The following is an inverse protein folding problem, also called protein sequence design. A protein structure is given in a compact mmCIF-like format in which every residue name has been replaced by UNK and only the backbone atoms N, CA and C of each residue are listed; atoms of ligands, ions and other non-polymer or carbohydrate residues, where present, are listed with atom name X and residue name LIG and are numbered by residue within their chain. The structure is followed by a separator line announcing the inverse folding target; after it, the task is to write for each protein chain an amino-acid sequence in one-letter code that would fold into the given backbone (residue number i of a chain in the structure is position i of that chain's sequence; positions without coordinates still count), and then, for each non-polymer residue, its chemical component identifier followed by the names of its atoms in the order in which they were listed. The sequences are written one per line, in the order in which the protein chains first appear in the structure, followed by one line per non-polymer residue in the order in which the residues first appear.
data_IF_476241096852
#
_entry.id   IF_476241096852
#
_cell.length_a   1.000
_cell.length_b   1.000
_cell.length_c   1.000
_cell.angle_alpha   90.00
_cell.angle_beta   90.00
_cell.angle_gamma   90.00
#
_symmetry.space_group_name_H-M   'P 1'
#
loop_
_entity.id
_entity.type
_entity.pdbx_description
1 polymer ?
#
# COMPACT_ATOMS: atom_id res chain seq x y z
N UNK A 1 21.76 16.09 3.31
CA UNK A 1 21.50 16.30 1.45
C UNK A 1 20.53 15.71 1.46
N UNK A 2 19.78 16.73 1.01
CA UNK A 2 18.26 16.56 0.33
C UNK A 2 18.38 16.12 -0.71
N UNK A 3 18.04 15.46 -1.60
CA UNK A 3 17.48 15.01 -2.53
C UNK A 3 16.59 15.22 -3.15
N UNK A 4 16.10 16.10 -3.80
CA UNK A 4 15.20 16.97 -4.88
C UNK A 4 15.33 16.47 -6.26
N UNK A 5 15.16 14.93 -6.66
CA UNK A 5 13.74 15.07 -8.16
C UNK A 5 12.92 14.56 -8.66
N UNK A 6 11.99 14.80 -9.00
CA UNK A 6 10.96 14.31 -10.17
C UNK A 6 9.91 15.44 -10.38
N UNK A 7 9.80 15.37 -11.47
CA UNK A 7 8.57 16.83 -11.85
C UNK A 7 7.37 16.34 -12.64
N UNK A 8 6.08 17.43 -12.56
CA UNK A 8 5.23 17.37 -12.83
C UNK A 8 4.38 16.21 -13.60
N UNK A 9 3.47 15.82 -12.51
CA UNK A 9 2.87 14.93 -12.93
C UNK A 9 1.05 14.52 -11.95
N UNK A 10 0.39 15.47 -12.12
CA UNK A 10 -0.79 15.21 -11.06
C UNK A 10 -1.54 13.76 -11.05
N UNK A 11 -1.27 13.17 -10.06
CA UNK A 11 -1.81 11.86 -9.96
C UNK A 11 -1.68 11.41 -8.92
N UNK A 12 -2.75 11.31 -7.68
CA UNK A 12 -2.26 10.27 -6.55
C UNK A 12 -1.86 11.31 -5.40
N UNK A 13 -3.11 11.82 -5.01
CA UNK A 13 -2.46 12.86 -3.55
C UNK A 13 -2.58 11.98 -2.35
N UNK A 14 -3.34 11.28 -1.99
CA UNK A 14 -2.99 10.23 -0.93
C UNK A 14 -2.43 9.81 -0.55
N UNK A 15 -1.56 9.09 -1.13
CA UNK A 15 -0.34 8.35 -0.80
C UNK A 15 0.89 9.25 -0.41
N UNK A 16 1.27 10.16 -1.18
CA UNK A 16 1.83 11.61 -1.42
C UNK A 16 1.53 12.10 -0.05
N UNK A 17 0.26 12.19 0.57
CA UNK A 17 0.55 12.84 1.72
C UNK A 17 0.27 12.49 2.96
N UNK A 18 0.04 10.86 2.96
CA UNK A 18 0.54 9.72 3.81
C UNK A 18 2.43 9.77 4.06
N UNK A 19 2.79 9.83 2.93
CA UNK A 19 4.42 10.03 2.88
C UNK A 19 5.09 11.45 3.82
N UNK A 20 3.85 12.36 3.32
CA UNK A 20 4.39 14.05 3.87
C UNK A 20 3.81 13.79 5.20
N UNK A 21 2.57 13.05 5.71
CA UNK A 21 2.32 12.97 7.59
C UNK A 21 2.97 12.58 8.30
N UNK A 22 3.96 10.80 7.58
CA UNK A 22 5.11 10.74 8.59
C UNK A 22 6.28 11.13 8.78
N UNK A 23 6.30 11.99 7.82
CA UNK A 23 8.23 12.47 7.23
C UNK A 23 7.31 13.86 8.63
N UNK A 24 6.52 14.72 8.29
CA UNK A 24 5.99 15.59 9.61
C UNK A 24 6.31 15.41 11.03
N UNK A 25 5.49 13.74 11.08
CA UNK A 25 5.62 13.26 12.92
C UNK A 25 6.43 12.25 12.60
N UNK A 26 7.82 12.32 12.75
CA UNK A 26 8.51 11.29 13.00
C UNK A 26 8.06 10.45 14.72
N UNK A 27 7.83 10.83 15.27
CA UNK A 27 7.40 10.27 16.74
C UNK A 27 6.32 9.81 16.82
N UNK A 28 5.28 9.77 15.34
CA UNK A 28 4.48 8.87 15.48
C UNK A 28 4.03 7.70 15.77
N UNK A 29 3.55 6.70 17.03
CA UNK A 29 3.86 5.70 17.14
C UNK A 29 2.27 5.11 16.94
N UNK A 30 1.32 5.85 15.93
CA UNK A 30 -0.38 5.31 15.81
C UNK A 30 -0.71 5.70 14.55
N UNK A 31 -1.04 5.20 13.29
CA UNK A 31 -1.57 6.15 12.28
C UNK A 31 -2.66 4.90 11.61
N UNK A 32 -3.66 5.65 11.72
CA UNK A 32 -5.06 4.87 11.13
C UNK A 32 -5.29 6.04 9.73
N UNK A 33 -5.27 5.15 8.25
CA UNK A 33 -5.12 6.21 7.27
C UNK A 33 -6.51 5.12 6.44
N UNK A 34 -7.48 6.61 5.49
CA UNK A 34 -8.56 5.95 4.60
C UNK A 34 -8.18 6.72 3.61
N UNK A 35 -8.33 5.93 2.59
CA UNK A 35 -7.89 6.83 1.40
C UNK A 35 -8.41 6.47 -0.03
N UNK A 36 -8.74 6.50 -0.83
CA UNK A 36 -9.73 6.26 -2.17
C UNK A 36 -8.74 6.61 -2.84
N UNK A 37 -7.93 5.47 -3.50
CA UNK A 37 -6.98 5.72 -4.49
C UNK A 37 -7.72 5.41 -5.94
N UNK A 38 -7.13 6.55 -6.66
CA UNK A 38 -7.77 6.76 -8.09
C UNK A 38 -6.54 6.57 -9.46
N UNK A 39 -5.82 4.93 -9.67
CA UNK A 39 -5.13 4.93 -10.22
C UNK A 39 -5.63 5.12 -12.05
N UNK A 40 -5.27 5.74 -12.56
CA UNK A 40 -5.21 5.61 -14.34
C UNK A 40 -4.34 4.82 -14.55
N UNK A 41 -4.47 3.73 -15.62
CA UNK A 41 -4.11 3.04 -15.82
C UNK A 41 -3.66 3.74 -17.11
N UNK A 42 -2.40 5.07 -16.94
CA UNK A 42 -2.17 5.26 -18.39
C UNK A 42 -0.58 4.95 -18.18
N UNK A 43 0.01 4.25 -18.88
CA UNK A 43 1.14 3.69 -19.54
C UNK A 43 2.02 2.53 -18.26
N UNK A 44 1.75 1.54 -18.13
CA UNK A 44 2.97 0.68 -18.59
C UNK A 44 4.26 0.90 -17.14
N UNK A 45 3.85 1.69 -16.17
CA UNK A 45 4.65 2.11 -15.12
C UNK A 45 4.76 1.51 -13.83
N UNK A 46 5.03 0.74 -13.16
CA UNK A 46 5.15 -0.11 -12.49
C UNK A 46 5.60 1.20 -11.04
N UNK A 47 4.43 1.81 -10.60
CA UNK A 47 4.56 2.92 -8.96
C UNK A 47 4.79 2.52 -8.02
N UNK A 48 6.03 2.45 -7.04
CA UNK A 48 5.61 1.98 -5.67
C UNK A 48 5.44 3.37 -4.78
N UNK A 49 4.81 3.27 -4.06
CA UNK A 49 4.82 4.13 -2.75
C UNK A 49 5.28 4.08 -1.72
N UNK A 50 6.23 4.80 -1.04
CA UNK A 50 7.23 4.58 -0.07
C UNK A 50 6.62 5.33 1.41
N UNK A 51 6.32 5.03 2.40
CA UNK A 51 6.09 5.02 3.59
C UNK A 51 7.01 4.99 4.51
N UNK A 52 7.48 5.83 5.10
CA UNK A 52 8.88 5.99 6.08
C UNK A 52 8.34 6.53 7.72
N UNK A 53 8.01 5.61 7.84
CA UNK A 53 7.56 5.72 9.62
C UNK A 53 8.52 4.95 10.43
N UNK A 54 9.22 5.54 11.18
CA UNK A 54 10.48 4.98 11.72
C UNK A 54 10.25 4.57 13.73
N UNK A 55 9.40 5.16 13.92
CA UNK A 55 8.84 5.24 15.18
C UNK A 55 7.44 4.41 15.51
N UNK A 56 6.91 4.08 14.33
CA UNK A 56 5.00 3.85 14.01
C UNK A 56 5.17 1.93 15.13
N UNK A 57 4.75 2.00 15.57
CA UNK A 57 4.11 0.85 16.18
C UNK A 57 3.05 0.36 15.87
N UNK A 58 2.15 0.85 15.59
CA UNK A 58 0.33 0.58 14.99
C UNK A 58 0.20 1.15 13.03
N UNK A 59 -0.10 0.06 12.70
CA UNK A 59 -0.71 0.98 11.26
C UNK A 59 -1.90 0.52 11.36
N UNK A 60 -3.03 1.08 10.63
CA UNK A 60 -3.80 0.66 9.69
C UNK A 60 -4.49 1.60 8.90
N UNK A 61 -4.85 0.56 7.60
CA UNK A 61 -4.93 1.15 6.62
C UNK A 61 -6.49 0.41 5.76
N UNK A 62 -7.13 1.98 5.33
CA UNK A 62 -8.64 1.32 4.76
C UNK A 62 -8.36 1.67 3.05
N UNK A 63 -7.93 1.17 2.55
CA UNK A 63 -7.66 1.50 0.85
C UNK A 63 -9.19 0.99 -0.03
N UNK A 64 -9.86 1.88 -0.73
CA UNK A 64 -10.23 1.75 -1.79
C UNK A 64 -10.08 2.11 -3.08
N UNK A 65 -10.06 1.26 -4.21
CA UNK A 65 -9.84 1.36 -5.85
C UNK A 65 -11.31 1.58 -6.42
N UNK A 66 -11.17 2.07 -7.41
CA UNK A 66 -12.23 2.41 -8.44
C UNK A 66 -11.50 0.78 -9.52
N UNK A 67 -9.82 0.81 -9.59
CA UNK A 67 -9.43 -0.06 -10.58
C UNK A 67 -8.64 -0.55 -9.92
N UNK A 68 -7.96 -2.03 -10.59
CA UNK A 68 -6.70 -2.63 -10.13
C UNK A 68 -5.74 -1.82 -10.90
N UNK A 69 -4.99 -1.84 -9.62
CA UNK A 69 -3.53 -0.85 -10.04
C UNK A 69 -2.53 -2.04 -9.69
N UNK A 70 -1.61 -1.75 -10.60
CA UNK A 70 -0.09 -2.47 -10.67
C UNK A 70 0.77 -2.13 -9.85
N UNK A 71 0.82 -1.46 -8.27
CA UNK A 71 1.91 -0.77 -8.05
C UNK A 71 2.08 -1.16 -6.55
N UNK A 72 3.32 -1.10 -6.15
CA UNK A 72 3.38 -2.04 -4.29
C UNK A 72 3.57 -0.81 -3.37
N UNK A 73 2.61 -1.29 -2.30
CA UNK A 73 3.01 -0.23 -0.90
C UNK A 73 4.03 -0.71 -0.52
N UNK A 74 4.98 0.18 -0.38
CA UNK A 74 6.53 -0.11 0.58
C UNK A 74 6.44 0.53 1.89
N UNK A 75 6.22 -0.17 2.77
CA UNK A 75 6.57 0.54 4.42
C UNK A 75 7.73 0.09 5.12
N UNK A 76 8.37 1.30 5.32
CA UNK A 76 9.31 1.20 6.19
C UNK A 76 9.48 1.30 7.86
N UNK A 77 9.02 0.78 8.37
CA UNK A 77 8.49 0.77 9.46
C UNK A 77 9.50 -0.37 10.84
N UNK A 78 10.52 0.04 11.29
CA UNK A 78 10.86 -1.39 11.78
C UNK A 78 10.68 -1.42 13.07
N UNK A 79 9.92 -0.46 14.20
CA UNK A 79 9.64 -0.82 15.38
C UNK A 79 7.89 -1.31 15.26
N UNK A 80 7.41 -1.55 13.77
CA UNK A 80 6.11 -1.87 13.56
C UNK A 80 5.31 -3.16 14.38
N UNK A 81 4.88 -3.12 15.07
CA UNK A 81 4.17 -4.41 15.93
C UNK A 81 2.68 -4.98 15.50
N UNK A 82 1.99 -3.83 15.32
CA UNK A 82 0.70 -4.42 14.53
C UNK A 82 0.54 -3.15 12.95
N UNK A 83 0.03 -4.82 12.20
CA UNK A 83 0.02 -4.00 10.77
C UNK A 83 -1.56 -4.86 10.47
N UNK A 84 -2.86 -3.62 10.23
CA UNK A 84 -3.97 -3.94 9.14
C UNK A 84 -4.32 -3.24 8.09
N UNK A 85 -4.31 -4.17 7.55
CA UNK A 85 -5.23 -3.62 6.29
C UNK A 85 -6.86 -4.15 5.83
N UNK A 86 -7.46 -2.87 5.20
CA UNK A 86 -8.52 -3.75 4.68
C UNK A 86 -8.72 -2.93 3.13
N UNK A 87 -8.81 -4.09 2.20
CA UNK A 87 -8.42 -3.52 0.88
C UNK A 87 -9.89 -4.00 -0.29
N UNK A 88 -10.02 -3.52 -1.24
CA UNK A 88 -10.95 -3.77 -1.48
C UNK A 88 -10.03 -4.25 -3.21
N UNK A 89 -9.01 -4.09 -3.57
CA UNK A 89 -8.48 -4.24 -4.74
C UNK A 89 -6.99 -5.57 -4.42
N UNK A 90 -6.89 -6.10 -3.37
CA UNK A 90 -5.27 -6.66 -2.95
C UNK A 90 -4.36 -6.07 -3.69
N UNK A 91 -4.03 -5.02 -3.57
CA UNK A 91 -2.80 -4.69 -3.83
C UNK A 91 -1.52 -5.35 -3.04
N UNK A 92 -0.26 -4.98 -3.88
CA UNK A 92 0.50 -5.77 -3.24
C UNK A 92 1.50 -4.74 -1.71
N UNK A 93 1.55 -5.21 -0.82
CA UNK A 93 2.23 -4.66 0.19
C UNK A 93 3.98 -5.68 0.62
N UNK A 94 4.70 -4.23 0.54
CA UNK A 94 5.64 -4.94 1.46
C UNK A 94 6.75 -4.47 2.32
N UNK A 95 6.15 -4.99 3.38
CA UNK A 95 6.73 -4.34 4.96
C UNK A 95 8.14 -4.97 4.68
N UNK A 96 8.99 -3.70 5.37
CA UNK A 96 10.38 -3.46 5.44
C UNK A 96 10.99 -3.56 6.95
N UNK A 97 11.52 -4.32 7.16
CA UNK A 97 12.05 -4.25 9.36
C UNK A 97 11.01 -4.97 9.51
N UNK A 98 10.46 -6.14 9.65
CA UNK A 98 9.64 -6.76 10.81
C UNK A 98 9.91 -7.37 11.33
N UNK A 99 11.14 -6.95 12.17
CA UNK A 99 11.62 -7.76 13.66
C UNK A 99 10.28 -7.41 14.46
N UNK A 100 10.17 -6.61 14.58
CA UNK A 100 8.63 -6.22 15.86
C UNK A 100 7.66 -6.42 15.65
N UNK A 101 7.57 -7.15 14.26
CA UNK A 101 5.71 -7.39 13.95
C UNK A 101 5.20 -8.32 14.88
N UNK A 102 4.51 -8.05 15.87
CA UNK A 102 3.43 -9.04 16.47
C UNK A 102 2.45 -9.99 15.61
N UNK A 103 1.90 -8.39 14.97
CA UNK A 103 0.01 -9.22 14.41
C UNK A 103 0.13 -8.48 13.15
N UNK A 104 -0.26 -8.97 12.26
CA UNK A 104 -0.67 -8.48 10.67
C UNK A 104 -2.09 -9.03 9.93
N UNK A 105 -2.96 -8.54 9.82
CA UNK A 105 -4.08 -8.69 9.17
C UNK A 105 -4.44 -8.16 7.81
N UNK A 106 -5.02 -9.30 6.90
CA UNK A 106 -5.31 -8.49 5.85
C UNK A 106 -6.49 -9.12 5.42
N UNK A 107 -7.37 -7.65 5.12
CA UNK A 107 -8.80 -8.21 4.65
C UNK A 107 -9.05 -7.65 3.44
N UNK A 108 -9.40 -8.64 2.58
CA UNK A 108 -9.46 -7.76 0.73
C UNK A 108 -10.85 -7.60 0.47
N UNK A 109 -11.67 -7.75 1.28
CA UNK A 109 -12.93 -6.96 0.99
C UNK A 109 -13.82 -8.55 -0.31
N UNK A 110 -15.24 -8.44 -0.04
CA UNK A 110 -15.87 -8.97 -1.07
C UNK A 110 -15.74 -8.26 -2.98
N UNK A 111 -15.53 -6.76 -3.27
CA UNK A 111 -15.08 -6.73 -4.02
C UNK A 111 -14.29 -7.21 -5.05
N UNK A 112 -13.06 -7.87 -4.50
CA UNK A 112 -12.03 -8.41 -4.98
C UNK A 112 -12.46 -10.00 -5.87
N UNK A 113 -13.09 -10.39 -5.01
CA UNK A 113 -13.56 -12.25 -5.37
C UNK A 113 -14.53 -11.65 -6.77
N UNK A 114 -15.36 -10.78 -6.82
CA UNK A 114 -16.10 -10.57 -8.02
C UNK A 114 -15.65 -9.97 -9.05
N UNK A 115 -14.38 -9.11 -8.75
CA UNK A 115 -13.47 -8.62 -9.81
C UNK A 115 -12.52 -10.24 -10.33
N UNK A 116 -12.28 -11.00 -9.75
CA UNK A 116 -11.76 -12.31 -10.43
C UNK A 116 -13.06 -13.24 -10.85
N UNK A 117 -14.02 -13.44 -10.75
CA UNK A 117 -15.17 -14.13 -11.52
C UNK A 117 -15.62 -13.55 -12.66
N UNK A 118 -15.27 -11.82 -13.00
CA UNK A 118 -15.39 -11.39 -14.30
C UNK A 118 -13.85 -10.95 -15.05
N UNK A 119 -13.07 -11.84 -14.35
CA UNK A 119 -11.81 -11.88 -15.56
C UNK A 119 -11.80 -13.06 -16.11
N UNK A 120 -11.66 -12.91 -17.36
CA UNK A 120 -11.44 -13.67 -17.97
C UNK A 120 -9.95 -14.90 -17.88
N UNK A 121 -9.80 -15.93 -17.10
CA UNK A 121 -8.78 -16.55 -16.68
C UNK A 121 -7.30 -16.37 -17.09
N UNK A 122 -7.12 -15.50 -15.80
CA UNK A 122 -5.76 -14.83 -15.65
C UNK A 122 -4.92 -16.04 -14.81
N UNK A 123 -5.32 -17.06 -14.89
CA UNK A 123 -4.75 -18.35 -13.77
C UNK A 123 -4.08 -19.71 -14.78
N UNK A 124 -3.16 -19.40 -15.85
CA UNK A 124 -2.47 -20.53 -16.35
C UNK A 124 -0.89 -20.58 -15.44
N UNK A 125 -0.75 -19.39 -14.45
CA UNK A 125 1.19 -19.29 -14.06
C UNK A 125 1.04 -20.04 -12.40
N UNK A 126 -0.03 -20.63 -11.72
CA UNK A 126 0.12 -20.99 -10.38
C UNK A 126 0.52 -22.11 -9.77
N UNK A 127 0.64 -23.01 -10.74
CA UNK A 127 1.09 -24.35 -10.93
C UNK A 127 1.95 -24.77 -10.02
N UNK A 128 3.23 -23.41 -10.18
CA UNK A 128 4.95 -23.47 -9.91
C UNK A 128 5.21 -23.05 -8.22
N UNK A 129 4.28 -23.05 -7.75
CA UNK A 129 4.63 -22.94 -6.08
C UNK A 129 3.84 -23.09 -5.06
N UNK A 130 4.16 -24.51 -5.18
CA UNK A 130 4.41 -25.33 -3.99
C UNK A 130 5.44 -26.56 -4.14
#
# INVERSE_FOLDING_TARGET
SCCSHNPLGNHNSAAYAASHFFSAAPRLEEACLGATMSCSVEQGYDFSYYLQAPSLKRLRLSLQTSEISAGDIIIDAPVLEEFFVDDDCFRHYVLKGMSSLVTAKVNVGVPFFRKIEHAPTYFDHVDELL
#
